data_IF_788536075111
#
_entry.id   IF_788536075111
#
_cell.length_a   1.000
_cell.length_b   1.000
_cell.length_c   1.000
_cell.angle_alpha   90.00
_cell.angle_beta   90.00
_cell.angle_gamma   90.00
#
_symmetry.space_group_name_H-M   'P 1'
#
loop_
_entity.id
_entity.type
_entity.pdbx_description
1 polymer ?
#
# COMPACT_ATOMS: atom_id res chain seq x y z
N UNK A 1 -4.00 15.95 14.15
CA UNK A 1 -3.92 16.45 12.81
C UNK A 1 -3.39 14.64 12.33
N UNK A 2 -4.68 14.24 11.76
CA UNK A 2 -4.28 12.94 10.94
C UNK A 2 -4.55 13.38 9.39
N UNK A 3 -3.99 12.48 8.81
CA UNK A 3 -3.93 12.10 7.12
C UNK A 3 -5.23 11.04 6.62
N UNK A 4 -5.57 11.03 5.87
CA UNK A 4 -6.37 9.58 4.95
C UNK A 4 -5.53 8.38 4.94
N UNK A 5 -6.21 7.35 5.17
CA UNK A 5 -5.20 6.17 5.46
C UNK A 5 -6.63 5.39 4.63
N UNK A 6 -6.44 4.50 3.26
CA UNK A 6 -7.49 4.00 2.06
C UNK A 6 -6.59 2.45 2.59
N UNK A 7 -8.05 1.75 2.65
CA UNK A 7 -7.45 0.21 2.57
C UNK A 7 -7.69 -0.41 1.82
N UNK A 8 -7.10 -1.68 0.65
CA UNK A 8 -7.38 -2.07 -0.19
C UNK A 8 -7.77 -3.68 0.02
N UNK A 9 -9.22 -3.75 -0.27
CA UNK A 9 -10.05 -5.20 -0.65
C UNK A 9 -10.06 -5.82 -1.97
N UNK A 10 -9.48 -6.81 -1.90
CA UNK A 10 -9.54 -7.45 -3.16
C UNK A 10 -10.33 -8.96 -3.25
N UNK A 11 -11.34 -8.77 -4.50
CA UNK A 11 -11.39 -10.25 -4.61
C UNK A 11 -12.20 -10.51 -6.23
N UNK A 12 -11.29 -12.29 -6.38
CA UNK A 12 -11.32 -12.43 -7.71
C UNK A 12 -12.70 -12.67 -8.19
N UNK A 13 -13.29 -11.98 -9.07
CA UNK A 13 -14.48 -12.34 -9.76
C UNK A 13 -14.68 -13.19 -10.78
N UNK A 14 -13.67 -13.28 -11.57
CA UNK A 14 -13.41 -14.44 -12.81
C UNK A 14 -12.06 -14.57 -12.62
N UNK A 15 -11.10 -15.24 -13.83
CA UNK A 15 -9.66 -15.11 -14.22
C UNK A 15 -9.36 -14.33 -14.78
N UNK A 16 -10.11 -13.49 -14.80
CA UNK A 16 -9.79 -11.71 -15.63
C UNK A 16 -10.33 -10.69 -14.90
N UNK A 17 -11.10 -10.62 -14.00
CA UNK A 17 -11.79 -9.74 -13.37
C UNK A 17 -11.61 -10.02 -12.30
N UNK A 18 -10.83 -8.74 -11.67
CA UNK A 18 -10.96 -8.40 -9.82
C UNK A 18 -11.70 -7.12 -9.81
N UNK A 19 -12.35 -7.04 -8.80
CA UNK A 19 -13.16 -6.00 -7.98
C UNK A 19 -12.19 -5.83 -6.32
N UNK A 20 -12.04 -4.84 -6.72
CA UNK A 20 -11.36 -3.81 -5.35
C UNK A 20 -12.04 -2.91 -4.65
N UNK A 21 -12.73 -3.21 -3.43
CA UNK A 21 -12.87 -2.74 -2.67
C UNK A 21 -12.22 -1.17 -1.93
N UNK A 22 -12.24 0.01 -2.07
CA UNK A 22 -11.83 1.29 -1.01
C UNK A 22 -12.34 1.26 -0.20
N UNK A 23 -11.83 1.66 0.76
CA UNK A 23 -12.48 2.46 2.04
C UNK A 23 -11.18 3.55 2.77
N UNK A 24 -12.36 4.59 2.72
CA UNK A 24 -11.34 5.84 3.67
C UNK A 24 -11.57 6.01 5.35
N UNK A 25 -10.21 5.81 5.77
CA UNK A 25 -10.68 6.18 7.56
C UNK A 25 -9.38 7.05 7.95
N UNK A 26 -9.68 8.14 8.96
CA UNK A 26 -8.32 9.27 9.72
C UNK A 26 -7.27 8.07 10.24
N UNK A 27 -6.00 8.25 9.44
CA UNK A 27 -5.13 7.80 10.28
C UNK A 27 -4.43 8.52 11.52
N UNK A 28 -4.29 8.20 12.65
CA UNK A 28 -3.23 8.38 13.73
C UNK A 28 -2.36 7.79 13.76
N UNK A 29 -0.44 8.20 13.88
CA UNK A 29 0.65 7.83 13.90
C UNK A 29 0.87 7.21 15.42
N UNK A 30 0.10 7.79 16.28
CA UNK A 30 -0.06 6.88 17.83
C UNK A 30 -0.78 5.52 17.68
N UNK A 31 -1.78 5.67 16.79
CA UNK A 31 -2.86 4.30 17.15
C UNK A 31 -4.11 4.88 17.52
N UNK A 32 -3.97 5.95 17.82
CA UNK A 32 -5.52 6.69 18.63
C UNK A 32 -6.56 6.59 17.96
N UNK A 33 -8.01 6.78 18.02
CA UNK A 33 -8.92 6.89 17.26
C UNK A 33 -9.67 7.84 17.95
N UNK A 34 -10.66 8.90 17.29
CA UNK A 34 -11.71 9.90 17.67
C UNK A 34 -12.63 9.55 16.88
N UNK A 35 -14.08 9.67 17.19
CA UNK A 35 -15.28 9.80 16.57
C UNK A 35 -15.47 10.83 15.34
N UNK A 36 -14.51 11.25 14.63
CA UNK A 36 -14.44 12.78 13.90
C UNK A 36 -14.33 11.75 12.32
N UNK A 37 -15.64 11.70 11.64
CA UNK A 37 -15.79 11.35 10.52
C UNK A 37 -15.17 12.44 9.56
N UNK A 38 -13.75 12.15 9.13
CA UNK A 38 -13.42 13.09 8.72
C UNK A 38 -13.25 12.59 6.90
N UNK A 39 -13.59 13.19 6.02
CA UNK A 39 -13.80 13.19 4.40
C UNK A 39 -13.21 13.46 3.45
N UNK A 40 -11.88 12.85 2.92
CA UNK A 40 -11.16 13.50 1.93
C UNK A 40 -11.61 13.08 1.08
N UNK A 41 -11.75 13.96 -0.32
CA UNK A 41 -11.67 13.69 -2.23
C UNK A 41 -9.71 13.46 -2.42
N UNK A 42 -9.72 12.32 -2.20
CA UNK A 42 -8.93 11.55 -2.72
C UNK A 42 -8.63 10.95 -4.35
N UNK A 43 -7.50 11.54 -4.95
CA UNK A 43 -7.25 11.00 -6.22
C UNK A 43 -6.13 9.60 -6.40
N UNK A 44 -7.24 8.70 -6.44
CA UNK A 44 -6.97 7.28 -6.31
C UNK A 44 -5.83 7.04 -7.46
N UNK A 45 -4.77 6.69 -7.56
CA UNK A 45 -4.39 6.55 -9.12
C UNK A 45 -3.80 4.61 -8.44
N UNK A 46 -3.97 3.57 -9.59
CA UNK A 46 -3.70 1.97 -9.90
C UNK A 46 -2.84 1.99 -10.83
N UNK A 47 -1.85 1.00 -10.78
CA UNK A 47 -1.15 0.25 -11.54
C UNK A 47 -0.48 -0.58 -10.96
N UNK A 48 -0.16 -1.67 -12.24
CA UNK A 48 -0.60 -2.84 -12.28
C UNK A 48 0.89 -3.91 -12.98
N UNK A 49 1.10 -5.32 -13.03
CA UNK A 49 1.95 -6.06 -13.62
C UNK A 49 1.71 -5.62 -15.11
N UNK A 50 0.82 -5.70 -15.63
CA UNK A 50 0.72 -5.40 -16.79
C UNK A 50 0.81 -4.01 -17.36
N UNK A 51 0.83 -2.87 -16.64
CA UNK A 51 1.53 -1.71 -16.89
C UNK A 51 2.11 -0.85 -15.60
N UNK A 52 3.42 -1.68 -15.59
CA UNK A 52 4.13 -1.18 -14.13
C UNK A 52 4.95 -0.04 -14.45
N UNK A 53 4.96 1.14 -15.16
CA UNK A 53 5.18 2.34 -15.49
C UNK A 53 4.28 3.46 -15.75
N UNK A 54 2.83 2.91 -15.59
CA UNK A 54 1.83 4.10 -16.26
C UNK A 54 0.83 3.36 -15.57
N UNK A 55 -0.16 4.75 -15.37
CA UNK A 55 -1.31 4.77 -14.90
C UNK A 55 -2.23 3.41 -15.35
N UNK A 56 -2.93 2.43 -14.38
CA UNK A 56 -3.96 2.18 -15.54
C UNK A 56 -5.04 2.08 -14.95
N UNK A 57 -5.46 3.04 -13.84
CA UNK A 57 -6.26 3.75 -13.51
C UNK A 57 -6.31 4.56 -12.43
N UNK A 58 -7.12 5.96 -12.79
CA UNK A 58 -7.36 6.96 -12.25
C UNK A 58 -9.14 7.43 -11.95
N UNK A 59 -9.12 7.27 -10.63
CA UNK A 59 -10.08 7.49 -10.03
C UNK A 59 -10.38 8.85 -8.94
N UNK A 60 -11.37 9.67 -8.97
CA UNK A 60 -11.56 10.44 -7.81
C UNK A 60 -12.24 9.30 -6.89
N UNK A 61 -12.02 9.60 -5.37
CA UNK A 61 -12.67 8.55 -4.59
C UNK A 61 -13.40 10.22 -3.74
N UNK A 62 -14.81 10.34 -3.89
CA UNK A 62 -14.98 11.13 -3.14
C UNK A 62 -16.08 11.10 -1.99
N UNK A 63 -16.19 9.62 -1.47
CA UNK A 63 -16.99 9.22 -0.84
C UNK A 63 -16.34 7.87 0.25
N UNK A 64 -17.00 7.95 1.79
CA UNK A 64 -16.05 7.14 2.27
C UNK A 64 -15.46 5.34 1.93
N UNK A 65 -16.43 5.22 0.64
CA UNK A 65 -15.73 3.67 0.27
C UNK A 65 -16.39 3.75 -1.41
N UNK A 66 -15.88 3.02 -2.02
CA UNK A 66 -15.77 3.02 -3.29
C UNK A 66 -15.42 1.55 -4.30
N UNK A 67 -16.20 0.95 -5.16
CA UNK A 67 -15.70 -0.13 -5.81
C UNK A 67 -15.15 0.08 -7.57
N UNK A 68 -14.18 -0.66 -7.52
CA UNK A 68 -13.86 -0.66 -9.23
C UNK A 68 -13.22 -2.07 -9.57
N UNK A 69 -13.88 -1.54 -10.86
CA UNK A 69 -13.50 -3.16 -11.01
C UNK A 69 -12.08 -2.93 -12.16
N UNK A 70 -11.64 -4.02 -12.39
CA UNK A 70 -10.21 -4.41 -13.18
C UNK A 70 -10.33 -5.28 -13.78
N UNK A 71 -10.19 -4.91 -15.20
CA UNK A 71 -10.27 -5.78 -16.34
C UNK A 71 -8.49 -7.02 -16.59
N UNK A 72 -8.71 -8.37 -17.14
CA UNK A 72 -7.27 -8.45 -17.63
C UNK A 72 -6.21 -8.53 -16.39
N UNK A 73 -7.15 -8.94 -14.59
CA UNK A 73 -5.96 -8.89 -13.82
C UNK A 73 -6.23 -10.42 -13.18
N UNK A 74 -5.09 -11.02 -13.54
CA UNK A 74 -5.00 -12.73 -12.86
C UNK A 74 -5.09 -12.37 -11.80
N UNK A 75 -5.14 -14.39 -10.82
CA UNK A 75 -5.38 -13.67 -9.48
C UNK A 75 -4.01 -13.76 -8.81
N UNK A 76 -3.25 -14.23 -9.50
CA UNK A 76 -1.24 -13.72 -8.78
C UNK A 76 -0.66 -12.76 -8.93
N UNK A 77 -1.37 -11.88 -10.07
CA UNK A 77 -1.07 -10.12 -10.82
C UNK A 77 -1.55 -9.51 -9.05
N UNK A 78 -0.30 -8.75 -9.16
CA UNK A 78 -0.36 -7.33 -8.08
C UNK A 78 -0.86 -6.19 -9.32
N UNK A 79 -1.49 -5.15 -8.10
CA UNK A 79 -2.09 -3.90 -8.14
C UNK A 79 -1.36 -3.63 -6.68
N UNK A 80 -0.45 -1.72 -7.40
CA UNK A 80 -0.62 -0.75 -6.27
C UNK A 80 -1.42 0.43 -6.42
N UNK A 81 -1.84 0.63 -5.07
CA UNK A 81 -2.72 2.12 -5.56
C UNK A 81 -1.35 3.35 -5.16
N UNK A 82 -1.69 4.59 -5.39
CA UNK A 82 -0.50 5.77 -5.67
C UNK A 82 0.43 5.98 -6.57
N UNK A 83 0.46 5.72 -7.75
CA UNK A 83 1.40 5.45 -8.79
C UNK A 83 2.29 6.67 -8.20
N UNK A 84 4.01 5.94 -8.48
CA UNK A 84 4.92 7.16 -8.26
C UNK A 84 4.53 7.60 -6.28
N UNK A 85 3.82 6.99 -5.67
CA UNK A 85 3.82 7.83 -4.10
C UNK A 85 3.34 9.04 -4.27
N UNK A 86 2.76 9.86 -5.16
CA UNK A 86 2.05 11.21 -5.20
C UNK A 86 1.24 11.65 -4.22
N UNK A 87 0.14 11.50 -4.46
CA UNK A 87 -1.22 11.06 -3.54
C UNK A 87 -0.52 11.59 -1.81
N UNK A 88 -1.49 12.21 -1.43
CA UNK A 88 -1.17 12.60 0.07
C UNK A 88 -1.81 11.55 0.82
N UNK A 89 -1.64 10.08 1.27
CA UNK A 89 -2.31 8.81 1.86
C UNK A 89 -1.80 8.02 1.71
N UNK A 90 -2.24 7.26 2.87
CA UNK A 90 -1.20 6.47 3.58
C UNK A 90 -2.04 4.64 2.92
N UNK A 91 -1.56 3.68 2.17
CA UNK A 91 -2.29 2.31 1.66
C UNK A 91 -2.37 1.34 2.70
N UNK A 92 -3.66 0.80 2.78
CA UNK A 92 -3.46 -0.62 3.90
C UNK A 92 -3.81 -1.77 2.78
N UNK A 93 -2.82 -2.77 2.69
CA UNK A 93 -3.37 -3.82 2.11
C UNK A 93 -3.58 -5.17 3.00
N UNK A 94 -4.58 -6.14 2.31
CA UNK A 94 -4.80 -7.16 3.24
C UNK A 94 -3.42 -8.00 3.01
N UNK A 95 -3.44 -9.19 3.69
CA UNK A 95 -1.78 -9.40 3.69
C UNK A 95 -1.50 -10.45 2.58
N UNK A 96 -3.06 -11.42 1.98
CA UNK A 96 -2.54 -11.50 0.48
C UNK A 96 -2.13 -10.75 -0.32
N UNK A 97 -3.13 -9.64 -0.49
CA UNK A 97 -2.54 -9.12 -1.30
C UNK A 97 -0.83 -8.27 -1.21
N UNK A 98 -0.97 -7.67 0.16
CA UNK A 98 0.59 -7.40 0.46
C UNK A 98 1.45 -8.28 -0.03
N UNK A 99 1.53 -9.75 0.34
CA UNK A 99 2.54 -10.35 -0.45
C UNK A 99 2.53 -10.62 -2.12
N UNK A 100 1.53 -10.00 -2.74
CA UNK A 100 1.61 -9.88 -3.95
C UNK A 100 2.85 -9.17 -4.88
N UNK A 101 2.83 -7.97 -4.12
CA UNK A 101 3.90 -6.93 -4.06
C UNK A 101 5.36 -7.29 -3.46
N UNK A 102 5.46 -8.66 -3.61
CA UNK A 102 6.80 -8.89 -2.82
C UNK A 102 7.85 -9.11 -4.46
N UNK A 103 7.23 -9.61 -5.30
CA UNK A 103 7.70 -10.38 -6.68
C UNK A 103 8.22 -8.72 -7.69
N UNK A 104 7.08 -7.69 -7.30
CA UNK A 104 7.97 -6.59 -8.08
C UNK A 104 8.68 -5.50 -6.96
N UNK A 105 8.82 -5.80 -5.76
CA UNK A 105 10.09 -5.32 -5.06
C UNK A 105 10.66 -5.75 -5.18
N UNK A 106 11.46 -7.35 -4.90
CA UNK A 106 12.79 -8.19 -5.12
C UNK A 106 13.09 -7.23 -6.36
N UNK A 107 12.21 -7.98 -7.95
CA UNK A 107 12.80 -8.03 -9.14
C UNK A 107 12.65 -6.35 -9.50
N UNK A 108 12.89 -5.11 -9.09
CA UNK A 108 12.73 -3.84 -8.46
C UNK A 108 12.00 -3.37 -9.89
N UNK A 109 10.60 -4.00 -10.01
CA UNK A 109 9.82 -3.35 -11.30
C UNK A 109 9.27 -2.26 -10.83
N UNK A 110 9.11 -2.41 -9.13
CA UNK A 110 8.61 -0.93 -8.91
C UNK A 110 9.70 -0.04 -8.48
N UNK A 111 8.98 1.22 -9.02
CA UNK A 111 10.48 2.23 -8.57
C UNK A 111 10.87 2.39 -7.44
N UNK A 112 11.75 3.19 -6.98
CA UNK A 112 12.46 3.32 -5.73
C UNK A 112 11.80 4.18 -4.83
N UNK A 113 10.96 5.13 -5.18
CA UNK A 113 9.74 5.69 -4.68
C UNK A 113 8.77 4.96 -4.34
N UNK A 114 7.74 3.98 -5.17
CA UNK A 114 6.95 3.00 -4.69
C UNK A 114 7.57 2.12 -3.98
N UNK A 115 8.96 1.59 -3.63
CA UNK A 115 9.41 0.50 -2.57
C UNK A 115 9.01 1.29 -1.30
N UNK A 116 9.89 2.24 -1.28
CA UNK A 116 10.06 3.40 0.39
C UNK A 116 8.78 3.32 0.80
N UNK A 117 7.56 3.72 -0.36
CA UNK A 117 6.75 4.05 0.08
C UNK A 117 5.68 2.76 0.80
N UNK A 118 6.14 1.77 -0.34
CA UNK A 118 4.87 0.64 0.58
C UNK A 118 5.60 0.12 1.94
N UNK A 119 7.12 0.22 2.33
CA UNK A 119 7.72 -0.25 3.62
C UNK A 119 7.02 0.87 4.56
N UNK A 120 7.41 1.75 3.99
CA UNK A 120 7.09 2.93 5.26
C UNK A 120 5.65 2.74 5.27
N UNK A 121 4.31 2.88 4.57
CA UNK A 121 3.12 2.51 5.16
C UNK A 121 2.90 1.31 5.85
N UNK A 122 3.51 0.46 5.36
CA UNK A 122 3.25 -0.63 6.31
C UNK A 122 3.79 -0.65 7.33
N UNK A 123 5.31 -0.23 8.03
CA UNK A 123 5.62 0.18 9.09
C UNK A 123 4.82 1.06 9.76
N UNK A 124 4.38 2.30 9.52
CA UNK A 124 3.42 3.21 10.34
C UNK A 124 2.33 2.75 10.69
N UNK A 125 1.60 1.83 9.77
CA UNK A 125 0.45 0.80 10.19
C UNK A 125 1.04 -0.06 11.36
N UNK A 126 1.78 -0.43 11.06
CA UNK A 126 2.07 -1.33 12.08
C UNK A 126 2.48 -0.67 13.66
N UNK A 127 3.25 0.97 13.60
CA UNK A 127 3.07 1.32 15.10
C UNK A 127 1.94 1.45 15.43
N UNK A 128 0.94 2.06 14.63
CA UNK A 128 -0.37 2.55 14.85
C UNK A 128 -1.02 1.10 15.13
N UNK A 129 -0.78 -0.14 15.51
CA UNK A 129 -1.50 -0.83 15.56
C UNK A 129 -2.63 -1.76 14.33
N UNK A 130 -2.22 -1.10 13.07
CA UNK A 130 -3.43 -1.59 11.92
C UNK A 130 -2.84 -2.59 11.17
N UNK A 131 -1.28 -3.04 11.98
CA UNK A 131 -1.29 -4.25 10.70
C UNK A 131 -0.15 -4.96 11.12
N UNK A 132 0.40 -6.12 11.16
CA UNK A 132 1.34 -7.24 12.17
C UNK A 132 3.00 -6.85 12.02
N UNK A 133 3.72 -6.57 12.49
CA UNK A 133 4.81 -6.35 12.22
C UNK A 133 5.51 -8.14 11.82
N UNK A 134 4.67 -9.23 11.90
CA UNK A 134 5.37 -10.47 10.96
C UNK A 134 4.94 -10.13 9.51
N UNK A 135 4.08 -9.62 9.22
CA UNK A 135 3.68 -9.11 7.82
C UNK A 135 4.96 -8.00 6.88
N UNK A 136 4.88 -7.17 8.11
CA UNK A 136 5.89 -6.30 7.58
C UNK A 136 7.59 -6.90 7.55
N UNK A 137 7.92 -7.82 8.37
CA UNK A 137 9.01 -8.55 8.84
C UNK A 137 9.25 -9.46 7.23
N UNK A 138 7.99 -10.04 7.13
CA UNK A 138 7.74 -11.21 5.52
C UNK A 138 8.15 -10.01 4.27
N UNK A 139 7.18 -9.02 4.23
CA UNK A 139 7.88 -8.14 3.21
C UNK A 139 9.21 -8.08 3.02
N UNK A 140 9.79 -7.45 4.24
CA UNK A 140 11.35 -6.85 3.91
C UNK A 140 12.33 -7.87 3.47
N UNK A 141 11.48 -9.17 3.70
CA UNK A 141 12.80 -10.37 2.38
C UNK A 141 12.79 -10.08 1.59
N UNK A 142 11.41 -9.26 0.40
CA UNK A 142 11.76 -8.67 -0.78
C UNK A 142 12.60 -7.63 -0.92
N UNK A 143 13.21 -7.10 0.29
CA UNK A 143 14.63 -5.65 -0.35
C UNK A 143 15.76 -6.30 -0.02
N UNK A 144 15.92 -7.67 0.62
CA UNK A 144 17.04 -8.35 0.36
C UNK A 144 18.36 -7.70 -0.38
N UNK A 145 18.19 -7.48 -1.53
CA UNK A 145 18.83 -6.79 -2.87
C UNK A 145 18.86 -5.17 -3.49
N UNK A 146 17.65 -4.65 -2.26
CA UNK A 146 18.04 -3.16 -2.18
C UNK A 146 18.97 -2.40 -2.78
N UNK A 147 18.92 -1.89 -3.65
CA UNK A 147 20.22 -0.70 -3.89
C UNK A 147 20.12 0.66 -4.00
N UNK A 148 18.72 1.21 -3.51
CA UNK A 148 18.24 2.47 -3.06
C UNK A 148 18.86 2.74 -1.70
N UNK A 149 19.73 3.52 -1.72
CA UNK A 149 20.17 4.75 -0.15
C UNK A 149 18.85 5.01 0.28
N UNK A 150 17.91 5.86 0.25
CA UNK A 150 17.42 5.96 0.67
C UNK A 150 16.06 5.14 1.04
N UNK A 151 15.62 4.28 0.12
CA UNK A 151 14.80 2.81 0.89
C UNK A 151 15.01 2.37 2.16
N UNK A 152 16.81 1.58 1.88
CA UNK A 152 17.58 0.99 2.47
C UNK A 152 17.96 2.02 4.00
N UNK A 153 18.06 3.06 3.67
CA UNK A 153 18.13 3.75 5.22
C UNK A 153 16.56 4.05 6.08
N UNK A 154 15.62 3.86 5.15
CA UNK A 154 14.32 4.30 6.24
C UNK A 154 14.14 2.48 6.79
N UNK A 155 13.97 1.61 6.08
CA UNK A 155 14.07 0.48 6.18
C UNK A 155 14.97 -0.10 7.49
N UNK A 156 16.65 0.85 7.57
CA UNK A 156 17.24 0.32 9.22
C UNK A 156 17.33 0.89 9.71
N UNK A 157 16.11 2.63 9.64
CA UNK A 157 15.31 3.42 10.94
C UNK A 157 14.25 2.58 11.55
N UNK A 158 13.70 1.50 10.85
CA UNK A 158 12.48 1.39 11.41
C UNK A 158 12.60 -0.21 11.65
N UNK A 159 13.82 -0.67 11.67
CA UNK A 159 14.10 -1.94 12.63
C UNK A 159 14.32 -1.28 13.50
N UNK A 160 15.74 -0.26 13.70
CA UNK A 160 16.39 -0.17 14.72
C UNK A 160 15.68 0.09 15.75
N UNK A 161 14.48 0.95 15.53
CA UNK A 161 13.30 1.40 16.35
C UNK A 161 12.87 0.20 17.13
N UNK A 162 12.29 -0.45 16.23
CA UNK A 162 11.84 -2.39 16.47
C UNK A 162 12.69 -3.01 17.21
N UNK A 163 13.79 -2.84 16.92
CA UNK A 163 15.27 -3.86 18.48
C UNK A 163 15.08 -2.68 19.96
N UNK A 164 14.69 -1.91 19.94
CA UNK A 164 15.01 -0.43 21.05
C UNK A 164 13.21 -0.91 21.63
N UNK A 165 12.13 -1.75 21.41
CA UNK A 165 11.19 -2.15 22.37
C UNK A 165 11.62 -2.88 23.33
#
# INVERSE_FOLDING_TARGET
MGYPLVTVYEEQQSNKTRIIKLTQQRFIADGSSDDENLQWTIPITIFTKSNPKSIAKEILMDKPEITITLENISEDDWIKLNYNSIGLYRVKYEPKTLARLNEPIANKILSPQDRLMIQDDVAALCNAGHQSFVDYLKLLLSYKDEDNFTVWKSIASTIGNLSSL
#
